data_IF_383982108137
#
_entry.id   IF_383982108137
#
_cell.length_a   1.000
_cell.length_b   1.000
_cell.length_c   1.000
_cell.angle_alpha   90.00
_cell.angle_beta   90.00
_cell.angle_gamma   90.00
#
_symmetry.space_group_name_H-M   'P 1'
#
loop_
_entity.id
_entity.type
_entity.pdbx_description
1 polymer ?
#
# COMPACT_ATOMS: atom_id res chain seq x y z
N UNK A 1 -1.48 -18.07 -8.20
CA UNK A 1 -0.08 -17.57 -8.57
C UNK A 1 0.01 -16.67 -8.51
N UNK A 2 -0.42 -15.34 -7.40
CA UNK A 2 -0.11 -13.76 -8.15
C UNK A 2 1.25 -13.69 -8.16
N UNK A 3 1.76 -13.51 -9.59
CA UNK A 3 2.99 -12.88 -9.91
C UNK A 3 3.46 -11.64 -8.87
N UNK A 4 4.42 -11.70 -8.09
CA UNK A 4 5.20 -10.65 -7.38
C UNK A 4 5.52 -9.43 -8.33
N UNK A 5 5.04 -9.18 -9.28
CA UNK A 5 4.87 -7.98 -10.45
C UNK A 5 5.13 -6.39 -9.01
N UNK A 6 6.13 -6.08 -9.40
CA UNK A 6 6.57 -4.67 -8.54
C UNK A 6 5.57 -3.84 -9.35
N UNK A 7 4.79 -3.21 -8.16
CA UNK A 7 4.05 -2.12 -8.19
C UNK A 7 4.67 -1.05 -8.47
N UNK A 8 5.66 -0.60 -7.74
CA UNK A 8 6.65 0.80 -7.50
C UNK A 8 8.07 0.38 -7.12
N UNK A 9 8.72 1.27 -7.28
CA UNK A 9 9.62 1.37 -6.96
C UNK A 9 10.02 3.08 -6.40
N UNK A 10 10.67 2.88 -5.62
CA UNK A 10 11.37 4.46 -4.94
C UNK A 10 13.18 4.44 -4.23
N UNK A 11 13.68 5.30 -5.08
CA UNK A 11 15.55 5.78 -4.50
C UNK A 11 14.95 6.12 -3.54
N UNK A 12 15.93 5.50 -2.30
CA UNK A 12 15.91 5.95 -1.34
C UNK A 12 17.07 5.63 -0.37
N UNK A 13 17.37 5.87 0.98
CA UNK A 13 17.74 5.10 2.30
C UNK A 13 17.25 4.32 3.20
N UNK A 14 17.86 3.62 3.38
CA UNK A 14 17.36 3.15 4.80
C UNK A 14 18.32 3.00 6.00
N UNK A 15 17.93 2.98 7.32
CA UNK A 15 18.48 3.05 8.61
C UNK A 15 18.61 1.53 9.21
N UNK A 16 19.92 1.21 9.00
CA UNK A 16 20.73 -0.11 9.45
C UNK A 16 21.17 0.14 10.83
N UNK A 17 20.45 -0.51 11.43
CA UNK A 17 20.62 0.04 13.31
C UNK A 17 21.80 -0.24 13.83
N UNK A 18 22.35 -1.84 13.16
CA UNK A 18 23.49 -2.64 13.83
C UNK A 18 24.22 -1.95 13.50
N UNK A 19 24.60 -1.01 12.19
CA UNK A 19 26.35 -0.28 11.75
C UNK A 19 25.69 1.09 11.87
N UNK A 20 24.39 1.61 12.92
CA UNK A 20 23.81 3.05 12.98
C UNK A 20 24.51 3.81 11.96
N UNK A 21 23.93 3.67 10.60
CA UNK A 21 24.26 4.27 9.21
C UNK A 21 22.96 4.28 8.46
N UNK A 22 22.90 5.32 7.61
CA UNK A 22 21.82 4.95 6.65
C UNK A 22 22.66 4.27 5.31
N UNK A 23 22.04 3.38 4.50
CA UNK A 23 22.69 3.33 3.27
C UNK A 23 21.48 3.26 2.38
N UNK A 24 21.98 3.87 0.99
CA UNK A 24 21.27 4.20 -0.16
C UNK A 24 20.96 3.01 -0.89
N UNK A 25 19.73 2.84 -1.68
CA UNK A 25 19.21 1.48 -2.18
C UNK A 25 17.86 1.67 -2.79
N UNK A 26 16.86 0.71 -2.98
CA UNK A 26 15.81 0.85 -3.34
C UNK A 26 14.80 0.22 -2.83
N UNK A 27 13.35 0.74 -2.08
CA UNK A 27 12.45 -0.12 -2.08
C UNK A 27 11.34 -0.16 -2.80
N UNK A 28 10.79 -1.70 -2.59
CA UNK A 28 10.14 -1.81 -3.61
C UNK A 28 9.30 -2.37 -3.45
N UNK A 29 7.73 -2.07 -3.87
CA UNK A 29 6.37 -2.20 -3.45
C UNK A 29 5.73 -3.43 -4.44
N UNK A 30 5.07 -4.96 -3.83
CA UNK A 30 4.67 -5.18 -4.23
C UNK A 30 3.00 -5.21 -4.06
N UNK A 31 2.17 -6.05 -4.21
CA UNK A 31 0.29 -5.69 -3.73
C UNK A 31 0.75 -6.61 -2.12
N UNK A 32 1.35 -7.20 -1.67
CA UNK A 32 1.76 -8.13 -0.81
C UNK A 32 3.07 -7.56 0.36
N UNK A 33 4.19 -7.39 -0.40
CA UNK A 33 5.25 -7.22 0.52
C UNK A 33 6.05 -6.14 0.20
N UNK A 34 6.41 -5.43 1.11
CA UNK A 34 7.50 -4.54 1.54
C UNK A 34 8.99 -4.78 0.83
N UNK A 35 10.19 -4.83 0.03
CA UNK A 35 11.15 -4.93 -0.13
C UNK A 35 12.19 -3.73 0.10
N UNK A 36 13.48 -3.69 0.58
CA UNK A 36 14.41 -2.96 0.35
C UNK A 36 15.86 -3.46 0.15
N UNK A 37 16.71 -3.19 -1.22
CA UNK A 37 17.77 -3.86 -1.23
C UNK A 37 18.57 -2.48 -1.57
N UNK A 38 19.58 -2.63 -0.85
CA UNK A 38 20.91 -1.76 -0.99
C UNK A 38 21.60 -1.48 -2.18
N UNK A 39 22.17 -0.47 -2.58
CA UNK A 39 23.04 -0.34 -4.08
C UNK A 39 24.29 -1.32 -3.94
N UNK A 40 24.51 -2.18 -5.12
CA UNK A 40 25.11 -3.27 -5.12
C UNK A 40 25.16 -4.62 -4.02
N UNK A 41 24.34 -4.56 -3.43
CA UNK A 41 23.47 -5.87 -2.77
C UNK A 41 23.02 -6.85 -4.07
N UNK A 42 23.30 -8.23 -3.55
CA UNK A 42 22.83 -9.42 -4.36
C UNK A 42 20.93 -9.05 -3.76
N UNK A 43 21.00 -9.29 -2.71
CA UNK A 43 19.73 -9.69 -1.97
C UNK A 43 18.99 -8.60 -0.80
N UNK A 44 18.20 -9.03 -0.83
CA UNK A 44 17.07 -8.15 0.23
C UNK A 44 17.78 -7.61 1.80
N UNK A 45 18.02 -6.86 2.06
CA UNK A 45 18.20 -6.69 3.89
C UNK A 45 17.03 -6.29 4.35
N UNK A 46 16.01 -6.14 3.70
CA UNK A 46 14.39 -5.61 4.64
C UNK A 46 13.27 -6.70 3.41
N UNK A 47 12.61 -7.59 3.85
CA UNK A 47 11.63 -8.21 3.54
C UNK A 47 10.64 -8.65 4.08
N UNK A 48 9.58 -7.49 4.38
CA UNK A 48 8.23 -8.14 5.17
C UNK A 48 6.94 -8.37 4.39
N UNK A 49 5.77 -8.77 4.60
CA UNK A 49 4.67 -8.98 4.56
C UNK A 49 3.66 -8.00 5.05
N UNK A 50 3.19 -7.21 3.72
CA UNK A 50 1.98 -5.71 4.63
C UNK A 50 0.83 -5.75 5.98
N UNK A 51 0.71 -7.02 5.65
CA UNK A 51 0.21 -7.75 6.98
C UNK A 51 0.57 -8.17 7.94
N UNK A 52 2.00 -7.95 8.44
CA UNK A 52 2.83 -7.96 9.41
C UNK A 52 3.28 -6.61 9.79
N UNK A 53 2.26 -5.58 9.02
CA UNK A 53 3.21 -3.91 9.30
C UNK A 53 1.54 -3.74 10.21
N UNK A 54 2.61 -3.22 11.86
CA UNK A 54 1.28 -2.59 12.45
C UNK A 54 0.84 -1.21 12.16
N UNK A 55 2.03 -0.01 12.03
CA UNK A 55 2.07 0.85 12.17
C UNK A 55 2.92 1.63 10.97
N UNK A 56 2.83 2.81 9.97
CA UNK A 56 3.31 3.18 9.20
C UNK A 56 2.86 5.20 9.37
N UNK A 57 4.18 5.90 9.78
CA UNK A 57 4.21 7.04 10.47
C UNK A 57 4.79 7.63 9.03
N UNK A 58 4.17 9.12 9.22
CA UNK A 58 5.47 10.18 8.29
C UNK A 58 6.32 10.67 9.89
N UNK A 59 7.60 10.78 9.48
CA UNK A 59 8.42 11.39 10.36
C UNK A 59 9.66 12.07 9.89
N UNK A 60 9.61 13.49 10.47
CA UNK A 60 10.65 14.58 10.03
C UNK A 60 11.27 14.91 11.49
N UNK A 61 12.47 14.92 11.40
CA UNK A 61 13.20 15.46 12.43
C UNK A 61 13.38 16.65 11.93
N UNK A 62 13.57 17.84 13.05
CA UNK A 62 13.23 19.38 13.27
C UNK A 62 13.95 20.17 12.20
N UNK A 63 15.16 19.68 11.40
CA UNK A 63 15.76 20.38 10.26
C UNK A 63 16.05 19.69 9.06
N UNK A 64 16.14 18.42 8.60
CA UNK A 64 16.89 18.17 7.12
C UNK A 64 16.16 16.39 6.51
N UNK A 65 15.33 15.43 7.73
CA UNK A 65 15.25 14.18 6.96
C UNK A 65 13.41 14.16 6.80
N UNK A 66 13.73 13.98 5.69
CA UNK A 66 11.46 13.48 5.29
C UNK A 66 12.13 12.40 5.56
N UNK A 67 11.15 11.44 6.29
CA UNK A 67 11.46 10.39 6.21
C UNK A 67 10.01 9.10 6.51
N UNK A 68 9.85 7.99 6.57
CA UNK A 68 8.88 7.01 6.95
C UNK A 68 9.50 5.87 7.91
N UNK A 69 8.70 5.88 8.51
CA UNK A 69 8.92 4.39 9.68
C UNK A 69 7.78 3.75 9.18
N UNK A 70 8.24 2.56 9.52
CA UNK A 70 7.31 0.81 9.42
C UNK A 70 7.52 0.25 10.63
N UNK A 71 6.51 -0.15 11.02
CA UNK A 71 6.47 -0.53 12.70
C UNK A 71 6.17 -2.11 12.12
N UNK A 72 6.48 -3.40 12.29
CA UNK A 72 6.27 -4.69 12.20
C UNK A 72 5.37 -4.88 13.63
N UNK A 73 4.74 -6.33 13.57
CA UNK A 73 4.21 -6.71 14.59
C UNK A 73 5.04 -7.43 15.86
N UNK A 74 6.22 -7.44 15.38
CA UNK A 74 7.44 -8.11 16.30
C UNK A 74 8.12 -6.71 16.99
N UNK A 75 7.45 -5.62 16.87
CA UNK A 75 8.51 -4.37 17.59
C UNK A 75 9.54 -3.75 16.55
N UNK A 76 9.74 -4.45 15.22
CA UNK A 76 10.64 -4.10 14.71
C UNK A 76 10.43 -2.55 13.63
N UNK A 77 11.11 -1.50 14.08
CA UNK A 77 11.43 -0.49 13.28
C UNK A 77 12.34 -0.02 12.58
N UNK A 78 11.51 0.45 11.07
CA UNK A 78 12.48 0.35 9.77
C UNK A 78 12.03 1.46 9.69
N UNK A 79 13.65 2.41 8.86
CA UNK A 79 13.54 3.83 8.74
C UNK A 79 13.58 4.23 7.35
N UNK A 80 12.80 4.45 6.72
CA UNK A 80 13.03 4.97 5.31
C UNK A 80 13.26 6.20 5.21
N UNK A 81 14.21 7.41 4.27
CA UNK A 81 14.39 8.39 3.92
C UNK A 81 14.89 9.11 2.70
N UNK A 82 15.11 10.29 2.37
CA UNK A 82 15.08 10.34 1.08
C UNK A 82 14.61 10.26 -0.39
N UNK A 83 13.23 9.43 -0.19
CA UNK A 83 12.28 8.85 -1.06
C UNK A 83 11.74 10.08 -1.85
N UNK A 84 12.20 9.24 -3.32
CA UNK A 84 11.99 10.10 -4.64
C UNK A 84 10.68 9.55 -5.37
N UNK A 85 9.62 10.68 -5.69
CA UNK A 85 10.50 11.78 -5.73
C UNK A 85 9.74 12.98 -4.36
N UNK A 86 9.07 12.41 -3.80
CA UNK A 86 8.96 12.85 -2.36
C UNK A 86 8.23 11.36 -1.14
N UNK A 87 8.56 11.75 -0.03
CA UNK A 87 7.82 11.23 1.41
C UNK A 87 6.36 10.60 1.13
N UNK A 88 5.89 11.88 0.31
CA UNK A 88 4.49 11.95 0.65
C UNK A 88 4.11 10.71 -0.32
N UNK A 89 4.34 10.72 -1.69
CA UNK A 89 4.23 10.13 -2.69
C UNK A 89 4.46 8.35 -2.30
N UNK A 90 5.44 8.09 -1.73
CA UNK A 90 5.65 7.08 -1.18
C UNK A 90 4.77 6.42 -0.12
N UNK A 91 4.43 7.41 1.00
CA UNK A 91 4.14 6.92 2.06
C UNK A 91 2.03 6.85 1.75
N UNK A 92 2.10 7.59 1.02
CA UNK A 92 0.44 7.28 0.25
C UNK A 92 0.20 6.25 -0.33
N UNK A 93 0.92 5.45 -1.32
CA UNK A 93 0.90 4.76 -1.95
C UNK A 93 0.97 3.22 -1.54
N UNK A 94 2.40 2.99 -0.35
CA UNK A 94 2.56 2.09 0.88
C UNK A 94 1.24 2.12 1.86
N UNK A 95 0.95 3.45 2.15
CA UNK A 95 -0.33 3.19 3.19
C UNK A 95 -1.82 2.62 2.62
N UNK A 96 -1.84 2.59 1.17
CA UNK A 96 -2.68 2.28 0.06
C UNK A 96 -2.97 0.89 0.32
N UNK A 97 -1.71 0.24 0.05
CA UNK A 97 -1.61 -0.99 -0.15
C UNK A 97 -1.70 -2.00 0.76
N UNK A 98 -1.33 -0.96 2.01
CA UNK A 98 -1.56 -1.82 3.21
C UNK A 98 -3.04 -1.80 3.87
N UNK A 99 -3.69 -1.12 3.92
CA UNK A 99 -4.86 -0.73 4.11
C UNK A 99 -6.15 -2.01 3.33
N UNK A 100 -5.79 -1.71 2.05
CA UNK A 100 -6.35 -3.43 1.07
C UNK A 100 -6.10 -4.54 2.04
N UNK A 101 -4.98 -4.70 2.59
CA UNK A 101 -4.71 -6.31 2.71
C UNK A 101 -5.13 -6.19 4.48
N UNK A 102 -5.60 -4.77 5.34
CA UNK A 102 -6.30 -5.00 6.30
C UNK A 102 -8.18 -5.33 5.80
N UNK A 103 -8.34 -4.96 5.07
CA UNK A 103 -9.79 -4.70 4.29
C UNK A 103 -9.90 -5.87 3.34
N UNK A 104 -9.37 -7.09 3.24
CA UNK A 104 -9.51 -8.22 2.77
C UNK A 104 -9.73 -9.47 3.55
N UNK A 105 -10.73 -10.09 3.81
CA UNK A 105 -11.48 -11.09 4.46
C UNK A 105 -10.27 -12.05 4.46
N UNK A 106 -9.86 -12.47 5.67
CA UNK A 106 -8.78 -13.05 5.51
C UNK A 106 -8.83 -15.15 4.89
N UNK A 107 -10.09 -14.83 4.61
CA UNK A 107 -10.42 -16.09 4.00
C UNK A 107 -11.00 -15.94 2.28
N UNK A 108 -10.65 -14.84 1.44
CA UNK A 108 -10.68 -14.34 -0.10
C UNK A 108 -9.61 -15.26 -0.63
N UNK A 109 -8.75 -15.39 -0.21
CA UNK A 109 -7.58 -16.55 -0.70
C UNK A 109 -7.81 -17.78 -1.42
N UNK A 110 -9.11 -17.78 -1.77
CA UNK A 110 -9.47 -19.13 -2.68
C UNK A 110 -10.84 -18.66 -3.76
N UNK A 111 -9.82 -18.59 -4.61
CA UNK A 111 -11.32 -17.83 -6.13
C UNK A 111 -11.43 -16.82 -6.20
N UNK A 112 -11.35 -15.95 -7.06
CA UNK A 112 -11.61 -15.23 -7.84
C UNK A 112 -10.67 -15.02 -9.30
N UNK A 113 -10.48 -16.35 -10.46
CA UNK A 113 -10.81 -16.09 -11.60
C UNK A 113 -11.69 -16.69 -11.71
N UNK A 114 -12.50 -15.60 -12.12
CA UNK A 114 -13.36 -15.98 -13.62
C UNK A 114 -14.75 -14.65 -13.63
N UNK A 115 -14.65 -13.93 -14.86
CA UNK A 115 -16.06 -13.23 -15.57
C UNK A 115 -16.67 -12.41 -14.80
N UNK A 116 -17.50 -10.96 -14.99
CA UNK A 116 -17.78 -10.51 -16.72
C UNK A 116 -17.73 -9.48 -16.44
N UNK A 117 -17.29 -8.79 -17.94
CA UNK A 117 -18.00 -8.26 -19.08
C UNK A 117 -19.51 -7.19 -18.62
N UNK A 118 -18.76 -5.81 -18.00
CA UNK A 118 -19.49 -4.48 -17.55
C UNK A 118 -20.93 -4.21 -18.62
N UNK A 119 -21.84 -5.36 -18.55
CA UNK A 119 -23.49 -5.68 -19.65
C UNK A 119 -24.00 -5.11 -18.34
N UNK A 120 -25.08 -3.99 -18.99
CA UNK A 120 -26.21 -3.64 -18.95
C UNK A 120 -27.01 -2.79 -18.06
N UNK A 121 -26.57 -1.80 -17.41
CA UNK A 121 -27.48 -0.35 -17.11
C UNK A 121 -29.11 -1.33 -17.45
N UNK A 122 -30.28 -2.10 -17.42
CA UNK A 122 -31.70 -1.94 -17.15
C UNK A 122 -32.34 -1.63 -15.70
N UNK A 123 -32.73 -0.80 -15.14
CA UNK A 123 -33.35 -1.21 -13.75
C UNK A 123 -35.03 -0.37 -14.37
N UNK A 124 -35.86 -1.16 -14.99
CA UNK A 124 -37.10 -1.01 -15.26
C UNK A 124 -38.02 -0.55 -14.07
N UNK A 125 -38.36 0.40 -13.97
CA UNK A 125 -39.72 0.56 -13.52
C UNK A 125 -40.65 1.33 -13.31
N UNK A 126 -41.70 0.71 -14.50
CA UNK A 126 -43.11 1.21 -15.67
C UNK A 126 -43.70 2.22 -14.38
N UNK A 127 -44.69 3.17 -15.44
CA UNK A 127 -45.13 3.88 -14.46
C UNK A 127 -46.45 3.26 -13.88
N UNK A 128 -46.57 3.98 -13.03
CA UNK A 128 -48.51 4.50 -13.05
C UNK A 128 -49.00 6.00 -11.94
N UNK A 129 -49.49 6.36 -12.94
CA UNK A 129 -50.12 7.56 -13.00
C UNK A 129 -51.66 7.53 -13.09
N UNK A 130 -51.86 8.05 -11.68
CA UNK A 130 -53.27 8.38 -11.25
C UNK A 130 -53.62 8.82 -9.56
N UNK A 131 -54.42 9.82 -9.20
CA UNK A 131 -55.28 10.50 -10.35
C UNK A 131 -55.41 12.18 -9.70
N UNK A 132 -56.27 13.01 -10.45
CA UNK A 132 -56.51 14.28 -10.23
C UNK A 132 -57.26 14.57 -8.86
N UNK A 133 -57.27 15.08 -7.90
CA UNK A 133 -57.99 15.74 -6.95
C UNK A 133 -57.81 17.29 -6.82
N UNK A 134 -58.66 17.94 -7.38
CA UNK A 134 -59.29 19.76 -7.08
C UNK A 134 -60.40 19.48 -7.38
N UNK A 135 -60.53 19.89 -5.52
CA UNK A 135 -62.09 20.49 -5.40
C UNK A 135 -61.79 21.41 -3.44
N UNK A 136 -62.29 22.59 -4.40
CA UNK A 136 -62.87 23.67 -3.24
C UNK A 136 -61.71 24.13 -2.63
#
# INVERSE_FOLDING_TARGET
>A
MSSDVCVQNWSCSYYLTSEKRWIPGRLSLTPSRLKFKADGAHEFLVSFHLSSINEIKKESSSYIFSSITVLEKDQAKHWFSSLQPNRNVAFNVIQHFWREQLLTPQGSHTASSKTSQGGEFVNRVTASQSHMEEST
#
